data_IF_169468376625
#
_entry.id   IF_169468376625
#
_cell.length_a   1.000
_cell.length_b   1.000
_cell.length_c   1.000
_cell.angle_alpha   90.00
_cell.angle_beta   90.00
_cell.angle_gamma   90.00
#
_symmetry.space_group_name_H-M   'P 1'
#
loop_
_entity.id
_entity.type
_entity.pdbx_description
1 polymer ?
#
# COMPACT_ATOMS: atom_id res chain seq x y z
N UNK A 1 0.70 -30.28 -2.74
CA UNK A 1 0.68 -29.09 -2.38
C UNK A 1 -0.64 -28.40 -2.57
N UNK A 2 -0.22 -27.97 -1.47
CA UNK A 2 -2.06 -27.26 -1.28
C UNK A 2 -2.64 -26.33 -2.22
N UNK A 3 -4.27 -26.89 -1.99
CA UNK A 3 -4.51 -25.36 -3.52
C UNK A 3 -4.65 -24.18 -2.86
N UNK A 4 -4.10 -23.10 -3.88
CA UNK A 4 -4.43 -22.01 -3.86
C UNK A 4 -5.48 -21.06 -3.39
N UNK A 5 -5.72 -20.14 -2.59
CA UNK A 5 -7.08 -19.57 -2.44
C UNK A 5 -7.90 -19.18 -3.35
N UNK A 6 -6.81 -18.46 -4.85
CA UNK A 6 -7.63 -17.96 -5.34
C UNK A 6 -8.31 -18.98 -6.77
N UNK A 7 -7.62 -20.80 -6.55
CA UNK A 7 -8.49 -21.97 -7.25
C UNK A 7 -9.25 -22.53 -6.81
N UNK A 8 -9.87 -21.88 -5.16
CA UNK A 8 -11.27 -22.68 -4.28
C UNK A 8 -12.33 -22.06 -5.46
N UNK A 9 -13.74 -22.67 -5.23
CA UNK A 9 -14.99 -22.18 -5.42
C UNK A 9 -15.25 -20.87 -4.30
N UNK A 10 -16.47 -20.11 -4.75
CA UNK A 10 -16.99 -19.27 -3.76
C UNK A 10 -17.33 -20.14 -2.53
N UNK A 11 -17.81 -21.08 -2.20
CA UNK A 11 -17.97 -21.58 -1.69
C UNK A 11 -17.23 -22.08 -0.11
N UNK A 12 -16.13 -22.88 -1.31
CA UNK A 12 -14.86 -23.27 -0.44
C UNK A 12 -14.04 -22.25 0.37
N UNK A 13 -14.34 -21.04 -0.71
CA UNK A 13 -13.41 -19.88 0.48
C UNK A 13 -13.79 -19.45 0.99
N UNK A 14 -15.20 -19.39 0.71
CA UNK A 14 -16.15 -18.76 1.88
C UNK A 14 -15.61 -19.68 3.49
N UNK A 15 -15.91 -21.21 2.88
CA UNK A 15 -15.66 -22.25 3.99
C UNK A 15 -14.36 -21.93 4.81
N UNK A 16 -13.30 -21.79 4.02
CA UNK A 16 -11.61 -21.32 4.36
C UNK A 16 -11.66 -20.06 5.20
N UNK A 17 -12.39 -18.68 4.73
CA UNK A 17 -12.31 -18.01 5.88
C UNK A 17 -13.38 -18.01 7.35
N UNK A 18 -14.75 -18.54 7.10
CA UNK A 18 -15.26 -19.02 8.30
C UNK A 18 -14.64 -20.03 9.29
N UNK A 19 -13.62 -20.73 9.09
CA UNK A 19 -12.94 -21.74 9.46
C UNK A 19 -11.61 -21.11 10.39
N UNK A 20 -11.21 -19.78 9.45
CA UNK A 20 -10.21 -18.71 9.84
C UNK A 20 -10.01 -17.94 11.11
N UNK A 21 -11.54 -17.66 11.48
CA UNK A 21 -12.61 -16.65 11.73
C UNK A 21 -12.16 -17.33 13.14
N UNK A 22 -12.55 -18.50 13.16
CA UNK A 22 -12.37 -19.39 14.84
C UNK A 22 -11.33 -19.40 15.22
N UNK A 23 -10.64 -19.51 14.81
CA UNK A 23 -8.58 -19.66 14.71
C UNK A 23 -7.71 -18.23 15.15
N UNK A 24 -7.98 -16.96 14.43
CA UNK A 24 -7.72 -16.03 14.32
C UNK A 24 -8.40 -14.36 15.10
N UNK A 25 -9.71 -14.71 15.42
CA UNK A 25 -10.48 -13.98 16.02
C UNK A 25 -10.88 -12.45 15.18
N UNK A 26 -10.56 -12.39 13.95
CA UNK A 26 -10.61 -11.69 12.94
C UNK A 26 -12.26 -12.16 12.01
N UNK A 27 -12.70 -10.86 11.44
CA UNK A 27 -13.74 -10.80 10.88
C UNK A 27 -13.37 -11.45 9.28
N UNK A 28 -14.18 -12.70 8.64
CA UNK A 28 -13.92 -13.52 7.53
C UNK A 28 -13.66 -12.50 6.17
N UNK A 29 -14.64 -11.53 6.42
CA UNK A 29 -14.45 -10.09 5.16
C UNK A 29 -12.91 -9.66 5.54
N UNK A 30 -12.71 -9.49 6.70
CA UNK A 30 -11.28 -8.97 6.74
C UNK A 30 -10.38 -9.42 6.09
N UNK A 31 -10.28 -10.72 6.72
CA UNK A 31 -8.99 -12.07 6.52
C UNK A 31 -9.09 -12.17 5.17
N UNK A 32 -10.38 -12.38 4.10
CA UNK A 32 -10.28 -12.36 2.33
C UNK A 32 -9.61 -10.75 1.74
N UNK A 33 -9.88 -9.76 2.52
CA UNK A 33 -9.47 -8.30 1.91
C UNK A 33 -7.84 -8.59 1.97
N UNK A 34 -7.53 -8.51 3.43
CA UNK A 34 -6.33 -9.03 4.07
C UNK A 34 -5.11 -10.07 2.98
N UNK A 35 -6.12 -11.16 2.67
CA UNK A 35 -5.03 -12.13 1.16
C UNK A 35 -5.16 -11.25 0.34
N UNK A 36 -6.13 -10.63 -0.30
CA UNK A 36 -5.99 -9.29 -1.50
C UNK A 36 -5.06 -8.38 -1.57
N UNK A 37 -4.60 -7.38 0.10
CA UNK A 37 -3.68 -6.86 0.00
C UNK A 37 -2.13 -7.53 -0.11
N UNK A 38 -1.80 -8.65 0.66
CA UNK A 38 -0.36 -9.20 0.21
C UNK A 38 -0.39 -10.08 -0.91
N UNK A 39 -1.91 -10.53 -1.67
CA UNK A 39 -1.70 -10.62 -2.94
C UNK A 39 -1.18 -9.27 -3.87
N UNK A 40 -1.87 -7.89 -3.61
CA UNK A 40 -1.27 -7.17 -4.29
C UNK A 40 0.42 -6.49 -4.14
N UNK A 41 0.93 -6.53 -2.80
CA UNK A 41 1.65 -6.31 -3.06
C UNK A 41 2.79 -7.78 -3.05
N UNK A 42 2.60 -8.85 -3.73
CA UNK A 42 3.25 -9.76 -4.22
C UNK A 42 3.26 -9.07 -5.80
N UNK A 43 2.04 -8.88 -6.56
CA UNK A 43 1.55 -8.68 -7.75
C UNK A 43 3.31 -7.40 -8.27
N UNK A 44 2.83 -6.63 -7.39
CA UNK A 44 3.49 -5.29 -7.55
C UNK A 44 5.51 -5.45 -7.15
N UNK A 45 5.73 -5.92 -5.75
CA UNK A 45 7.58 -5.95 -6.04
C UNK A 45 7.83 -7.03 -6.42
N UNK A 46 7.57 -8.51 -6.46
CA UNK A 46 7.85 -9.57 -7.93
C UNK A 46 7.94 -8.78 -9.32
N UNK A 47 7.32 -7.30 -9.39
CA UNK A 47 7.46 -7.12 -10.80
C UNK A 47 9.02 -6.32 -10.60
N UNK A 48 9.60 -5.90 -11.80
CA UNK A 48 10.62 -4.99 -11.87
C UNK A 48 10.40 -3.31 -11.01
N UNK A 49 8.80 -3.09 -11.69
CA UNK A 49 8.58 -1.77 -11.10
C UNK A 49 9.08 -1.76 -9.33
N UNK A 50 9.26 -3.22 -8.74
CA UNK A 50 9.16 -3.07 -7.13
C UNK A 50 10.81 -2.47 -6.64
N UNK A 51 11.70 -2.37 -7.28
CA UNK A 51 12.71 -1.88 -7.11
C UNK A 51 12.62 -0.77 -6.60
N UNK A 52 11.71 0.38 -7.03
CA UNK A 52 11.50 1.74 -6.99
C UNK A 52 10.18 2.14 -6.49
N UNK A 53 9.76 1.22 -6.16
CA UNK A 53 8.24 0.67 -5.41
C UNK A 53 8.90 1.37 -3.55
N UNK A 54 8.04 1.68 -2.86
CA UNK A 54 8.06 1.83 -1.04
C UNK A 54 6.56 1.79 -0.71
N UNK A 55 6.57 0.29 -0.22
CA UNK A 55 5.09 0.37 0.62
C UNK A 55 5.08 1.33 1.97
N UNK A 56 4.56 2.10 2.72
CA UNK A 56 4.29 2.92 4.04
C UNK A 56 2.81 3.29 4.13
N UNK A 57 2.83 4.06 4.99
CA UNK A 57 1.55 4.63 5.68
C UNK A 57 0.68 3.62 6.93
N UNK A 58 -0.23 3.76 7.04
CA UNK A 58 -0.55 3.18 8.19
C UNK A 58 -1.05 1.38 8.24
N UNK A 59 -0.85 0.91 6.82
CA UNK A 59 -1.18 -0.58 6.52
C UNK A 59 0.24 -1.15 7.03
N UNK A 60 1.55 -0.05 6.59
CA UNK A 60 2.71 -0.77 6.57
C UNK A 60 2.71 -0.92 8.16
N UNK A 61 2.83 0.14 8.83
CA UNK A 61 2.98 -0.14 10.42
C UNK A 61 1.91 -1.25 10.62
N UNK A 62 0.89 -1.75 10.74
CA UNK A 62 0.14 -2.72 11.26
C UNK A 62 1.08 -4.25 10.31
N UNK A 63 1.10 -3.83 9.12
CA UNK A 63 1.39 -5.75 8.52
C UNK A 63 2.50 -5.64 8.60
N UNK A 64 3.84 -4.68 8.62
CA UNK A 64 5.39 -5.05 8.07
C UNK A 64 6.23 -5.04 9.15
N UNK A 65 5.69 -3.78 10.66
CA UNK A 65 6.17 -3.49 12.00
C UNK A 65 5.30 -3.67 12.90
N UNK A 66 4.23 -4.06 12.71
CA UNK A 66 3.06 -4.43 14.35
C UNK A 66 2.82 -3.45 15.25
N UNK A 67 3.20 -2.26 15.05
CA UNK A 67 3.34 -1.50 15.81
C UNK A 67 1.91 -0.77 16.22
N UNK A 68 1.03 -0.92 15.13
CA UNK A 68 -0.43 -0.40 15.44
C UNK A 68 -1.57 -1.74 15.13
N UNK A 69 -2.37 -1.51 16.11
CA UNK A 69 -3.43 -2.36 15.74
C UNK A 69 -5.34 -2.44 14.84
N UNK A 70 -5.15 -1.14 14.62
CA UNK A 70 -6.34 -0.66 13.88
C UNK A 70 -5.87 -1.20 12.30
N UNK A 71 -7.04 -1.46 11.83
CA UNK A 71 -7.02 -2.35 10.52
C UNK A 71 -7.22 -1.17 9.47
N UNK A 72 -6.09 -1.17 8.39
CA UNK A 72 -6.52 -0.05 7.54
C UNK A 72 -5.87 -0.79 6.10
N UNK A 73 -7.67 -0.33 5.47
CA UNK A 73 -7.64 -1.16 4.11
C UNK A 73 -7.30 -0.92 2.80
N UNK A 74 -6.38 0.67 3.02
CA UNK A 74 -5.61 0.75 1.66
C UNK A 74 -4.30 0.41 1.48
N UNK A 75 -3.33 0.64 0.10
CA UNK A 75 -2.17 0.34 0.70
C UNK A 75 -1.75 1.33 0.23
N UNK A 76 -0.85 2.30 0.87
CA UNK A 76 -0.25 3.19 0.65
C UNK A 76 1.16 3.28 -0.28
N UNK A 77 1.54 3.17 -1.50
CA UNK A 77 2.51 3.33 -1.84
C UNK A 77 3.10 4.59 -2.63
N UNK A 78 4.86 4.48 -2.63
CA UNK A 78 5.64 5.99 -3.26
C UNK A 78 6.59 4.71 -4.43
N UNK A 79 6.55 5.52 -5.71
CA UNK A 79 7.22 5.45 -6.54
C UNK A 79 8.14 6.43 -6.47
N UNK A 80 9.72 5.99 -6.67
CA UNK A 80 10.90 6.91 -7.01
C UNK A 80 10.28 7.88 -7.69
N UNK A 81 10.94 9.07 -6.89
CA UNK A 81 10.23 10.46 -7.68
C UNK A 81 11.50 10.33 -8.58
N UNK A 82 12.88 10.00 -8.53
CA UNK A 82 13.96 10.49 -9.78
C UNK A 82 13.77 9.75 -10.39
N UNK A 83 13.06 8.33 -10.31
CA UNK A 83 12.40 7.62 -11.61
C UNK A 83 11.31 7.91 -12.65
N UNK A 84 10.48 8.73 -11.98
CA UNK A 84 9.25 9.10 -12.72
C UNK A 84 9.26 10.60 -13.01
N UNK A 85 10.29 11.35 -12.76
CA UNK A 85 10.25 12.81 -12.78
C UNK A 85 11.36 13.21 -13.21
N UNK A 86 12.34 12.23 -13.50
CA UNK A 86 13.81 12.50 -13.58
C UNK A 86 14.50 13.58 -14.57
N UNK A 87 13.59 14.36 -15.88
CA UNK A 87 13.49 15.00 -16.42
C UNK A 87 13.09 16.17 -16.14
N UNK A 88 12.41 16.45 -14.83
CA UNK A 88 11.91 17.79 -14.35
C UNK A 88 12.86 17.97 -13.13
N UNK A 89 13.57 17.28 -12.39
CA UNK A 89 14.41 17.12 -11.52
C UNK A 89 16.16 18.13 -11.75
N UNK A 90 16.40 18.63 -10.72
CA UNK A 90 18.07 18.92 -10.71
C UNK A 90 19.24 18.04 -10.88
N UNK A 91 20.04 17.88 -11.21
CA UNK A 91 21.23 17.02 -11.32
C UNK A 91 22.61 17.51 -10.49
N UNK A 92 23.08 16.72 -9.92
CA UNK A 92 24.14 16.79 -9.15
C UNK A 92 25.53 17.34 -9.95
N UNK A 93 26.62 17.61 -9.50
CA UNK A 93 27.93 17.83 -10.22
C UNK A 93 28.19 16.50 -11.31
N UNK A 94 28.03 15.09 -10.63
CA UNK A 94 28.16 14.12 -11.27
C UNK A 94 27.53 13.80 -12.14
N UNK A 95 26.10 14.25 -12.29
CA UNK A 95 25.28 14.32 -13.72
C UNK A 95 23.93 13.27 -12.88
N UNK A 96 24.24 12.65 -11.25
CA UNK A 96 22.91 12.08 -10.92
C UNK A 96 21.85 12.73 -10.67
N UNK A 97 20.52 12.38 -10.96
CA UNK A 97 19.23 12.77 -10.32
C UNK A 97 19.11 13.55 -9.12
N UNK A 98 18.58 14.32 -8.66
CA UNK A 98 18.70 14.61 -7.19
C UNK A 98 17.19 14.60 -6.95
N UNK A 99 17.06 14.01 -5.70
CA UNK A 99 15.29 14.17 -5.29
C UNK A 99 14.67 15.13 -4.42
N UNK A 100 15.44 16.57 -4.60
CA UNK A 100 14.79 17.77 -3.95
C UNK A 100 14.88 18.55 -4.94
N UNK A 101 13.95 19.30 -5.54
CA UNK A 101 13.97 20.20 -5.78
C UNK A 101 14.55 21.69 -5.08
N UNK A 102 15.13 22.88 -5.96
CA UNK A 102 16.14 23.59 -4.92
C UNK A 102 14.81 25.08 -4.77
N UNK A 103 14.04 25.56 -5.75
CA UNK A 103 13.06 26.32 -5.89
C UNK A 103 11.84 26.18 -5.10
N UNK A 104 10.73 26.98 -4.70
CA UNK A 104 9.89 27.04 -4.58
C UNK A 104 8.97 26.63 -5.91
N UNK A 105 9.37 27.72 -6.72
CA UNK A 105 8.28 27.32 -8.10
C UNK A 105 8.98 25.81 -9.14
N UNK A 106 10.13 25.28 -8.67
CA UNK A 106 10.45 24.14 -9.43
C UNK A 106 9.41 22.73 -8.42
N UNK A 107 9.62 23.00 -7.13
CA UNK A 107 8.83 22.10 -6.26
C UNK A 107 7.54 22.25 -7.14
N UNK A 108 6.67 23.19 -6.92
CA UNK A 108 4.92 23.57 -7.54
C UNK A 108 4.99 22.92 -8.54
N UNK A 109 5.91 23.34 -9.77
CA UNK A 109 6.22 22.70 -11.23
C UNK A 109 5.84 20.96 -11.50
N UNK A 110 7.31 20.18 -10.46
CA UNK A 110 7.62 19.05 -10.46
C UNK A 110 6.00 18.56 -9.58
N UNK A 111 5.83 19.37 -8.62
CA UNK A 111 4.77 18.27 -7.48
C UNK A 111 2.99 18.80 -9.05
N UNK A 112 2.94 19.53 -9.78
CA UNK A 112 2.19 19.80 -10.34
C UNK A 112 1.93 18.40 -11.83
N UNK A 113 3.26 18.59 -12.01
CA UNK A 113 2.68 17.51 -13.19
C UNK A 113 3.40 16.12 -12.70
N UNK A 114 3.92 15.92 -11.45
CA UNK A 114 3.46 14.38 -11.44
C UNK A 114 2.11 13.82 -10.95
N UNK A 115 1.30 15.07 -10.67
CA UNK A 115 -0.35 15.05 -9.90
C UNK A 115 -1.26 14.69 -11.67
N UNK A 116 -0.54 15.39 -12.36
CA UNK A 116 -1.57 15.69 -13.39
C UNK A 116 -1.52 14.76 -14.56
N UNK A 117 0.01 14.66 -14.42
CA UNK A 117 0.42 13.93 -16.06
C UNK A 117 0.75 12.89 -15.35
N UNK A 118 2.49 12.81 -14.89
CA UNK A 118 3.09 11.17 -14.60
C UNK A 118 2.67 10.07 -13.96
N UNK A 119 2.45 10.61 -12.90
CA UNK A 119 1.73 9.79 -12.54
C UNK A 119 0.63 8.89 -12.48
N UNK A 120 -0.52 9.54 -13.15
CA UNK A 120 -1.95 9.04 -13.59
C UNK A 120 -1.34 7.71 -14.82
N UNK A 121 -0.68 8.83 -15.73
CA UNK A 121 -0.10 8.15 -16.70
C UNK A 121 0.49 6.74 -16.74
N UNK A 122 1.66 6.71 -15.51
CA UNK A 122 2.33 5.48 -14.70
C UNK A 122 1.16 4.39 -14.25
N UNK A 123 0.65 4.93 -13.67
CA UNK A 123 -0.39 3.96 -12.66
C UNK A 123 -1.42 3.12 -14.23
N UNK A 124 -1.93 4.23 -15.45
CA UNK A 124 -2.89 3.32 -16.12
C UNK A 124 -1.78 2.53 -17.49
N UNK A 125 -0.91 2.87 -17.61
CA UNK A 125 0.09 2.35 -18.90
C UNK A 125 1.46 1.37 -18.31
N UNK A 126 1.20 1.60 -17.03
CA UNK A 126 2.40 0.13 -16.20
C UNK A 126 1.77 -0.84 -15.07
N UNK A 127 1.05 0.42 -14.22
CA UNK A 127 1.17 -0.64 -13.00
C UNK A 127 -0.71 -1.56 -13.31
N UNK A 128 -1.36 -0.47 -14.17
CA UNK A 128 -2.38 -2.03 -14.13
C UNK A 128 -2.60 -2.77 -15.22
N UNK A 129 -1.27 -2.49 -16.22
CA UNK A 129 -1.12 -4.02 -17.07
C UNK A 129 -0.97 -4.67 -16.19
N UNK A 130 0.28 -4.37 -15.48
CA UNK A 130 0.98 -5.64 -14.80
C UNK A 130 -0.17 -5.86 -13.64
N UNK A 131 -0.74 -5.47 -12.75
CA UNK A 131 -1.97 -6.47 -12.16
C UNK A 131 -3.24 -7.09 -13.14
N UNK A 132 -3.40 -6.81 -14.11
CA UNK A 132 -4.04 -7.28 -14.92
C UNK A 132 -3.41 -8.81 -15.40
N UNK A 133 -2.06 -8.30 -15.57
CA UNK A 133 -1.66 -9.60 -16.25
C UNK A 133 -1.32 -10.57 -14.75
N UNK A 134 -1.25 -10.57 -14.17
CA UNK A 134 -1.22 -11.36 -12.85
C UNK A 134 -2.38 -11.87 -12.22
N UNK A 135 -3.47 -10.89 -12.53
CA UNK A 135 -4.64 -11.74 -12.33
C UNK A 135 -4.94 -12.75 -13.11
N UNK A 136 -4.17 -12.72 -14.52
CA UNK A 136 -5.33 -14.06 -15.43
C UNK A 136 -4.25 -14.88 -15.26
N UNK A 137 -2.61 -14.78 -14.52
CA UNK A 137 -1.86 -15.30 -14.67
C UNK A 137 -2.27 -16.62 -13.36
N UNK A 138 -2.69 -15.77 -12.45
CA UNK A 138 -3.27 -16.28 -10.82
C UNK A 138 -4.61 -16.89 -11.07
N UNK A 139 -5.13 -16.54 -12.07
CA UNK A 139 -6.57 -16.87 -12.00
C UNK A 139 -7.88 -16.49 -11.21
N UNK A 140 -7.19 -15.15 -10.63
CA UNK A 140 -7.39 -14.66 -9.42
C UNK A 140 -8.96 -13.37 -10.18
N UNK A 141 -9.89 -13.76 -9.85
CA UNK A 141 -11.35 -13.44 -10.31
C UNK A 141 -11.84 -11.95 -9.59
N UNK A 142 -10.95 -10.62 -10.34
CA UNK A 142 -10.99 -9.53 -9.73
C UNK A 142 -10.76 -8.18 -11.21
N UNK A 143 -11.85 -7.28 -10.75
CA UNK A 143 -11.31 -6.56 -11.66
C UNK A 143 -10.40 -4.99 -11.60
N UNK A 144 -9.94 -4.36 -12.50
CA UNK A 144 -9.34 -3.16 -11.82
C UNK A 144 -9.65 -1.95 -12.68
N UNK A 145 -9.91 -1.25 -11.52
CA UNK A 145 -10.49 0.11 -11.66
C UNK A 145 -9.91 1.31 -11.16
N UNK A 146 -9.64 2.42 -12.31
CA UNK A 146 -7.96 2.88 -12.02
C UNK A 146 -9.20 4.88 -11.71
N UNK A 147 -8.88 5.21 -10.68
CA UNK A 147 -8.94 6.94 -10.64
C UNK A 147 -8.26 7.54 -10.46
N UNK A 148 -7.63 8.44 -11.30
CA UNK A 148 -6.26 9.02 -11.09
C UNK A 148 -4.70 8.70 -11.08
N UNK A 149 -4.43 8.88 -10.04
CA UNK A 149 -3.26 8.33 -9.36
C UNK A 149 -3.51 6.99 -8.25
N UNK A 150 -4.92 6.62 -7.95
CA UNK A 150 -5.28 5.16 -7.50
C UNK A 150 -6.01 4.20 -8.68
N UNK A 151 -5.48 2.75 -7.79
CA UNK A 151 -6.01 2.12 -8.59
C UNK A 151 -6.77 0.72 -7.29
N UNK A 152 -7.98 0.49 -7.68
CA UNK A 152 -8.85 -0.20 -6.99
C UNK A 152 -9.09 -1.44 -8.00
N UNK A 153 -8.64 -2.56 -6.51
CA UNK A 153 -8.81 -4.15 -7.32
C UNK A 153 -10.15 -4.54 -6.58
N UNK A 154 -11.19 -4.78 -7.51
CA UNK A 154 -12.31 -5.05 -7.19
C UNK A 154 -12.27 -6.75 -7.23
N UNK A 155 -12.49 -7.50 -5.90
CA UNK A 155 -13.16 -8.91 -6.07
C UNK A 155 -14.50 -9.14 -6.13
N UNK A 156 -14.81 -10.56 -6.21
CA UNK A 156 -16.29 -11.05 -6.19
C UNK A 156 -16.68 -11.46 -5.00
N UNK A 157 -16.94 -10.85 -4.09
CA UNK A 157 -17.90 -10.46 -3.07
C UNK A 157 -18.99 -9.22 -2.52
N UNK A 158 -19.98 -9.63 -1.94
CA UNK A 158 -20.85 -8.47 -1.46
C UNK A 158 -19.77 -7.28 -0.52
N UNK A 159 -20.42 -5.99 -1.09
CA UNK A 159 -20.19 -4.98 0.18
C UNK A 159 -20.77 -5.37 1.48
N UNK A 160 -20.06 -5.29 2.24
CA UNK A 160 -20.46 -5.43 3.85
C UNK A 160 -20.13 -3.56 4.63
N UNK A 161 -21.54 -3.49 4.71
CA UNK A 161 -21.39 -2.03 5.55
C UNK A 161 -20.61 -1.03 5.06
N UNK A 162 -19.44 -0.73 5.62
CA UNK A 162 -18.74 0.33 5.62
C UNK A 162 -17.38 -0.46 4.59
N UNK A 163 -17.09 -1.93 4.55
CA UNK A 163 -15.98 -2.80 4.03
C UNK A 163 -16.44 -2.75 2.80
N UNK A 164 -15.88 -2.33 1.91
CA UNK A 164 -15.94 -2.51 0.16
C UNK A 164 -14.75 -3.83 -0.35
N UNK A 165 -15.28 -4.64 -0.77
CA UNK A 165 -14.98 -5.66 -1.48
C UNK A 165 -13.72 -5.60 -2.07
N UNK A 166 -13.12 -4.67 -2.25
CA UNK A 166 -12.26 -3.70 -3.06
C UNK A 166 -10.62 -3.80 -2.12
N UNK A 167 -9.95 -3.91 -2.52
CA UNK A 167 -8.35 -3.13 -2.13
C UNK A 167 -7.66 -2.32 -2.58
N UNK A 168 -7.80 -1.11 -2.32
CA UNK A 168 -7.30 0.48 -3.24
C UNK A 168 -5.83 0.74 -2.62
N UNK A 169 -5.18 0.64 -3.78
CA UNK A 169 -3.65 1.65 -4.12
C UNK A 169 -3.60 2.56 -4.46
N UNK A 170 -3.13 3.03 -3.31
CA UNK A 170 -2.77 4.80 -3.39
C UNK A 170 -1.50 5.26 -4.06
N UNK A 171 -1.04 5.22 -5.06
CA UNK A 171 0.06 6.00 -5.28
C UNK A 171 0.61 7.30 -5.38
N UNK A 172 1.44 7.39 -4.66
CA UNK A 172 2.83 8.51 -4.93
C UNK A 172 3.64 8.74 -5.25
N UNK A 173 4.28 9.77 -5.57
CA UNK A 173 5.67 9.66 -6.21
C UNK A 173 6.45 10.71 -5.95
N UNK A 174 6.43 11.79 -4.52
CA UNK A 174 6.86 13.36 -4.13
C UNK A 174 8.44 13.07 -3.32
N UNK A 175 8.54 12.12 -3.29
CA UNK A 175 9.90 11.13 -2.50
C UNK A 175 10.21 9.91 -2.70
N UNK A 176 11.52 9.94 -2.51
CA UNK A 176 12.20 8.21 -3.02
C UNK A 176 11.66 7.32 -2.09
N UNK A 177 10.88 7.55 -1.22
CA UNK A 177 10.39 6.64 0.13
C UNK A 177 11.56 6.11 0.85
N UNK A 178 12.39 6.22 1.22
CA UNK A 178 13.94 6.20 1.62
C UNK A 178 14.17 6.97 2.71
N UNK A 179 14.57 6.02 3.87
CA UNK A 179 15.18 4.73 4.11
C UNK A 179 13.82 3.74 4.24
N UNK A 180 13.72 2.55 3.64
CA UNK A 180 12.87 1.36 3.74
C UNK A 180 13.64 0.06 3.37
N UNK A 181 13.26 -0.56 4.09
CA UNK A 181 13.96 -2.41 4.08
C UNK A 181 12.90 -3.28 3.85
N UNK A 182 13.37 -4.77 3.28
CA UNK A 182 12.83 -5.66 3.12
C UNK A 182 11.81 -6.20 3.88
N UNK A 183 10.90 -6.25 4.54
CA UNK A 183 10.03 -7.07 4.98
C UNK A 183 9.10 -8.46 4.70
N UNK A 184 9.39 -9.47 5.15
CA UNK A 184 8.18 -10.59 4.89
C UNK A 184 7.37 -10.63 5.23
N UNK A 185 5.78 -10.39 4.59
CA UNK A 185 4.30 -10.02 4.92
C UNK A 185 3.85 -11.25 4.60
N UNK A 186 3.13 -11.87 5.67
CA UNK A 186 1.83 -12.91 4.98
C UNK A 186 0.63 -12.51 5.31
N UNK A 187 -0.23 -13.60 5.02
CA UNK A 187 -1.56 -13.05 5.31
C UNK A 187 -2.53 -13.36 6.70
N UNK A 188 -3.17 -12.42 7.45
CA UNK A 188 -3.55 -13.10 8.68
C UNK A 188 -4.07 -14.56 9.00
N UNK A 189 -4.72 -14.62 7.75
CA UNK A 189 -5.64 -16.40 7.62
C UNK A 189 -4.31 -17.42 7.59
N UNK A 190 -2.85 -17.29 7.74
CA UNK A 190 -1.88 -18.24 7.92
C UNK A 190 -1.72 -18.04 9.19
N UNK A 191 -2.23 -17.89 10.21
CA UNK A 191 -2.25 -17.91 11.78
C UNK A 191 -3.02 -19.40 12.12
N UNK A 192 -4.70 -19.44 10.87
CA UNK A 192 -5.44 -20.11 11.61
C UNK A 192 -4.74 -21.75 11.01
N UNK A 193 -3.55 -21.89 10.42
CA UNK A 193 -2.68 -22.79 10.39
C UNK A 193 -3.67 -24.24 9.42
N UNK A 194 -4.10 -23.63 8.26
CA UNK A 194 -5.07 -24.71 7.50
C UNK A 194 -3.99 -24.54 6.42
N UNK A 195 -4.27 -25.87 5.95
CA UNK A 195 -4.11 -26.39 4.39
C UNK A 195 -4.20 -25.79 3.10
N UNK A 196 -4.25 -24.63 3.20
CA UNK A 196 -4.32 -23.64 1.71
C UNK A 196 -2.93 -22.84 1.22
N UNK A 197 -2.41 -22.71 0.55
CA UNK A 197 -2.13 -21.97 -0.41
C UNK A 197 -2.17 -20.43 -0.09
N UNK A 198 -1.34 -19.53 0.47
CA UNK A 198 -1.69 -18.14 0.66
C UNK A 198 -0.86 -17.71 0.19
N UNK A 199 -0.86 -16.14 -0.47
CA UNK A 199 -0.02 -15.18 -0.95
C UNK A 199 0.77 -14.65 0.29
N UNK A 200 1.82 -14.87 0.02
CA UNK A 200 3.29 -14.15 0.74
C UNK A 200 3.77 -12.78 0.34
N UNK A 201 4.25 -11.93 0.47
CA UNK A 201 4.92 -10.67 -0.07
C UNK A 201 6.41 -10.46 0.77
N UNK A 202 7.05 -9.78 -0.21
CA UNK A 202 8.16 -9.58 0.38
C UNK A 202 8.77 -8.27 -0.23
N UNK A 203 7.78 -6.96 0.14
CA UNK A 203 8.16 -5.51 -0.49
C UNK A 203 9.08 -4.85 0.30
N UNK A 204 9.66 -4.01 -0.52
CA UNK A 204 10.56 -2.81 0.63
C UNK A 204 9.37 -1.63 1.29
N UNK A 205 9.42 -1.64 2.61
CA UNK A 205 8.65 -0.83 3.50
C UNK A 205 9.64 -0.36 3.71
N UNK A 206 8.86 1.31 4.06
CA UNK A 206 9.17 2.19 4.90
C UNK A 206 10.12 1.86 6.36
N UNK A 207 10.74 2.45 6.57
CA UNK A 207 11.23 2.54 8.01
C UNK A 207 10.07 3.06 8.83
N UNK A 208 9.99 2.53 10.05
CA UNK A 208 9.15 3.20 10.79
C UNK A 208 9.40 4.37 11.44
N UNK A 209 10.51 5.08 11.65
CA UNK A 209 11.13 5.98 12.01
C UNK A 209 10.79 7.13 10.96
N UNK A 210 11.03 6.74 9.47
CA UNK A 210 10.60 7.82 8.37
C UNK A 210 9.38 8.30 8.48
N UNK A 211 7.87 6.77 8.78
CA UNK A 211 6.89 6.76 8.91
C UNK A 211 6.34 8.35 10.11
N UNK A 212 7.04 7.47 11.32
CA UNK A 212 7.20 8.93 12.53
C UNK A 212 7.45 10.52 11.87
N UNK A 213 8.37 10.36 11.12
CA UNK A 213 8.36 11.75 10.55
C UNK A 213 7.24 12.35 9.46
N UNK A 214 7.29 11.93 8.67
CA UNK A 214 6.04 11.46 7.86
C UNK A 214 4.69 12.25 8.60
N UNK A 215 4.17 11.94 9.65
CA UNK A 215 3.20 11.70 10.42
C UNK A 215 3.40 12.96 11.60
N UNK A 216 4.65 13.07 11.86
CA UNK A 216 4.45 14.20 13.03
C UNK A 216 4.52 15.35 12.12
N UNK A 217 5.01 15.69 10.93
CA UNK A 217 4.85 16.63 9.91
C UNK A 217 3.50 17.11 9.65
N UNK A 218 2.91 15.35 9.35
CA UNK A 218 1.50 15.71 8.58
C UNK A 218 0.42 16.90 9.96
N UNK A 219 0.40 16.14 11.14
CA UNK A 219 -0.22 16.96 12.46
C UNK A 219 0.44 18.15 12.06
N UNK A 220 1.96 18.44 12.71
CA UNK A 220 2.18 20.05 12.24
C UNK A 220 1.14 21.14 11.20
N UNK A 221 1.15 20.56 10.06
CA UNK A 221 0.20 20.90 9.04
C UNK A 221 -1.08 21.13 9.49
N UNK A 222 -1.70 20.19 10.20
CA UNK A 222 -3.08 20.41 10.69
C UNK A 222 -3.28 21.20 11.58
N UNK A 223 -2.75 21.18 12.62
CA UNK A 223 -2.55 22.61 13.61
C UNK A 223 -2.78 23.38 13.23
N UNK A 224 -2.08 23.91 12.06
CA UNK A 224 -1.64 24.99 11.24
C UNK A 224 -2.71 25.59 10.67
N UNK A 225 -3.47 24.63 10.10
CA UNK A 225 -4.88 24.54 9.01
C UNK A 225 -6.03 24.84 10.24
N UNK A 226 -5.65 25.12 11.73
CA UNK A 226 -6.85 25.01 12.34
C UNK A 226 -8.31 24.35 12.58
N UNK A 227 -7.76 23.07 11.99
CA UNK A 227 -8.42 21.69 12.06
C UNK A 227 -7.04 20.47 12.56
N UNK A 228 -6.81 20.38 13.68
CA UNK A 228 -5.98 19.54 13.96
C UNK A 228 -6.46 18.10 13.93
N UNK A 229 -7.71 17.72 14.09
CA UNK A 229 -8.69 16.67 14.66
C UNK A 229 -9.76 16.21 13.77
N UNK A 230 -10.05 16.90 12.56
CA UNK A 230 -11.22 16.33 11.66
C UNK A 230 -10.93 15.04 11.31
N UNK A 231 -11.86 15.05 10.26
CA UNK A 231 -12.03 13.36 9.85
C UNK A 231 -10.83 12.91 9.02
N UNK A 232 -10.25 11.95 9.17
CA UNK A 232 -9.13 11.16 9.35
C UNK A 232 -7.79 11.60 9.31
N UNK A 233 -8.12 12.22 10.26
CA UNK A 233 -6.59 13.12 11.08
C UNK A 233 -6.45 12.59 12.29
N UNK A 234 -7.55 12.03 13.15
CA UNK A 234 -7.15 10.99 14.44
C UNK A 234 -6.23 10.18 14.44
N UNK A 235 -6.55 9.14 13.37
CA UNK A 235 -5.74 8.27 13.42
C UNK A 235 -4.22 8.41 12.90
N UNK A 236 -3.85 9.88 12.58
CA UNK A 236 -2.14 10.23 12.66
C UNK A 236 -1.76 10.24 14.10
N UNK A 237 -2.77 10.88 15.03
CA UNK A 237 -2.31 11.21 16.13
C UNK A 237 -2.45 10.08 17.24
N UNK A 238 -2.81 8.75 16.63
CA UNK A 238 -2.84 7.31 17.73
C UNK A 238 -1.70 6.72 16.37
N UNK A 239 -1.29 7.07 15.16
CA UNK A 239 0.09 6.37 14.63
C UNK A 239 1.29 6.70 15.56
N UNK A 240 1.01 8.41 16.01
CA UNK A 240 2.44 8.82 16.41
C UNK A 240 2.55 8.17 18.10
N UNK A 241 1.53 8.42 18.80
CA UNK A 241 0.91 7.80 20.20
C UNK A 241 2.15 6.19 20.20
N UNK A 242 1.91 5.50 19.27
CA UNK A 242 1.74 3.94 18.76
C UNK A 242 3.45 3.99 18.33
N UNK A 243 3.98 4.70 17.78
CA UNK A 243 5.40 4.55 17.39
C UNK A 243 5.83 4.96 18.98
N UNK A 244 5.91 5.94 19.17
CA UNK A 244 6.67 6.65 20.51
C UNK A 244 6.51 5.55 21.43
N UNK A 245 5.28 4.96 21.85
CA UNK A 245 5.27 4.02 23.16
C UNK A 245 5.57 2.55 22.25
N UNK A 246 6.23 2.95 21.18
CA UNK A 246 7.52 1.34 21.07
C UNK A 246 8.70 1.34 20.45
N UNK A 247 9.16 3.03 20.93
CA UNK A 247 10.83 3.68 20.98
C UNK A 247 11.25 3.73 19.66
N UNK A 248 10.23 4.22 18.90
CA UNK A 248 10.37 5.13 17.34
C UNK A 248 10.56 6.01 17.46
#
# INVERSE_FOLDING_TARGET
>A
MPDSIFSLSARDRADFFQAAVARVGRNAILLEKDVWVVWALRALFEDPIGAHLVFKGGTSLSKAHRLIERFSEDVDLTYDIRELAADLLPRGEGGEVLDIPETRSQIRRVSEAIRNELLPAWVSGTVAPIIRARLARDGAQAAVEIDGCNLSIRYAQQDHGQVKSAVLLEFGARSTGEPADLHDIVCDSAAAGLDIDLPTARPRVMKAERTFWEKATAVHVFCRSRDPVGNHKARHWYDLERLDANGV
#
